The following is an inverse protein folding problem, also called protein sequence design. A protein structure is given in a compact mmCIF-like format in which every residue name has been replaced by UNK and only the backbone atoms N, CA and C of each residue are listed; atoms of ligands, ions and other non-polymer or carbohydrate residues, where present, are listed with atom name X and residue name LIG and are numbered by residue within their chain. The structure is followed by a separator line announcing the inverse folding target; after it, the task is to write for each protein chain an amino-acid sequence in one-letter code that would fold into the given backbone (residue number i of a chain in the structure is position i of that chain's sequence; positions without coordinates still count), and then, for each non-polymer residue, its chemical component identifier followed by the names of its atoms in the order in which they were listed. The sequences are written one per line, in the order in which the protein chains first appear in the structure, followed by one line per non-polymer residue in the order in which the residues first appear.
data_IF_176625926907
#
_entry.id   IF_176625926907
#
_cell.length_a   1.000
_cell.length_b   1.000
_cell.length_c   1.000
_cell.angle_alpha   90.00
_cell.angle_beta   90.00
_cell.angle_gamma   90.00
#
_symmetry.space_group_name_H-M   'P 1'
#
loop_
_entity.id
_entity.type
_entity.pdbx_description
1 polymer ?
#
# COMPACT_ATOMS: atom_id res chain seq x y z
N UNK A 1 -5.46 3.96 -4.39
CA UNK A 1 -6.71 4.06 -3.69
C UNK A 1 -7.57 4.95 -4.12
N UNK A 2 -7.30 6.34 -4.59
CA UNK A 2 -8.24 6.83 -5.30
C UNK A 2 -9.23 6.88 -6.02
N UNK A 3 -9.24 5.98 -7.48
CA UNK A 3 -9.97 5.73 -7.74
C UNK A 3 -10.77 4.21 -7.01
N UNK A 4 -10.79 3.56 -6.68
CA UNK A 4 -11.83 2.75 -5.77
C UNK A 4 -12.63 3.24 -4.41
N UNK A 5 -12.10 4.25 -3.86
CA UNK A 5 -12.30 4.75 -2.72
C UNK A 5 -13.36 5.72 -3.56
N UNK A 6 -13.18 6.22 -4.78
CA UNK A 6 -14.37 7.47 -5.23
C UNK A 6 -15.38 6.66 -5.85
N UNK A 7 -14.96 5.59 -6.24
CA UNK A 7 -16.36 4.53 -7.32
C UNK A 7 -17.08 4.15 -6.12
N UNK A 8 -17.04 2.95 -4.65
CA UNK A 8 -16.89 2.64 -4.00
C UNK A 8 -17.81 3.67 -3.22
N UNK A 9 -17.39 5.12 -2.57
CA UNK A 9 -18.30 6.01 -2.36
C UNK A 9 -19.22 6.33 -3.04
N UNK A 10 -19.43 6.23 -4.13
CA UNK A 10 -20.88 6.76 -5.21
C UNK A 10 -21.36 5.91 -5.27
N UNK A 11 -20.82 4.47 -5.79
CA UNK A 11 -21.67 3.52 -5.05
C UNK A 11 -23.05 3.63 -3.89
N UNK A 12 -22.19 3.67 -2.88
CA UNK A 12 -22.69 3.87 -1.76
C UNK A 12 -23.46 4.72 -1.44
N UNK A 13 -24.08 5.80 -2.20
CA UNK A 13 -24.69 6.90 -2.18
C UNK A 13 -23.82 8.55 -1.80
N UNK A 14 -22.59 8.34 -1.22
CA UNK A 14 -22.11 9.51 -1.38
C UNK A 14 -21.75 10.63 -2.63
N UNK A 15 -21.65 12.04 -2.26
CA UNK A 15 -21.52 12.97 -2.91
C UNK A 15 -20.10 13.05 -2.79
N UNK A 16 -19.52 12.57 -4.53
CA UNK A 16 -17.94 12.44 -4.44
C UNK A 16 -17.48 13.57 -5.26
N UNK A 17 -16.65 14.26 -5.10
CA UNK A 17 -15.83 15.10 -6.07
C UNK A 17 -13.96 14.67 -6.06
N UNK A 18 -13.67 14.96 -7.15
CA UNK A 18 -12.56 14.69 -7.27
C UNK A 18 -11.88 15.59 -7.74
N UNK A 19 -10.79 15.97 -6.31
CA UNK A 19 -9.61 16.98 -6.85
C UNK A 19 -8.28 16.59 -7.52
N UNK A 20 -7.92 17.46 -8.54
CA UNK A 20 -7.13 16.99 -9.13
C UNK A 20 -6.32 18.29 -10.27
N UNK A 21 -4.75 17.77 -10.07
CA UNK A 21 -3.75 18.75 -10.53
C UNK A 21 -4.67 19.14 -12.58
N UNK A 22 -5.09 20.27 -12.61
CA UNK A 22 -5.56 20.62 -14.18
C UNK A 22 -4.38 19.68 -14.75
N UNK A 23 -4.53 19.24 -16.25
CA UNK A 23 -3.75 18.43 -17.34
C UNK A 23 -3.36 17.08 -16.73
N UNK A 24 -3.29 16.70 -15.41
CA UNK A 24 -2.46 14.97 -15.56
C UNK A 24 -3.27 14.13 -16.00
N UNK A 25 -2.81 13.30 -16.11
CA UNK A 25 -2.91 11.73 -16.44
C UNK A 25 -4.54 11.24 -15.73
N UNK A 26 -4.83 11.74 -15.43
CA UNK A 26 -6.03 10.80 -14.46
C UNK A 26 -7.14 12.01 -14.55
N UNK A 27 -6.81 12.95 -14.93
CA UNK A 27 -8.11 13.98 -15.37
C UNK A 27 -8.86 13.36 -16.20
N UNK A 28 -8.58 13.10 -17.00
CA UNK A 28 -9.80 12.71 -18.73
C UNK A 28 -10.31 11.04 -18.21
N UNK A 29 -9.42 10.24 -17.07
CA UNK A 29 -9.86 8.51 -16.58
C UNK A 29 -10.93 9.18 -15.70
N UNK A 30 -10.84 9.80 -14.68
CA UNK A 30 -12.09 10.32 -13.42
C UNK A 30 -13.02 10.84 -14.17
N UNK A 31 -12.98 11.89 -15.36
CA UNK A 31 -14.32 12.76 -16.33
C UNK A 31 -14.81 11.26 -16.88
N UNK A 32 -14.04 10.23 -17.45
CA UNK A 32 -14.89 9.47 -18.18
C UNK A 32 -15.80 8.40 -17.71
N UNK A 33 -15.41 8.48 -16.18
CA UNK A 33 -15.52 7.34 -15.07
C UNK A 33 -17.05 8.38 -13.90
N UNK A 34 -17.05 9.54 -14.68
CA UNK A 34 -18.53 9.75 -14.48
C UNK A 34 -18.18 10.83 -13.39
N UNK A 35 -17.57 11.23 -12.33
CA UNK A 35 -16.86 12.65 -11.54
C UNK A 35 -16.93 13.54 -11.97
N UNK A 36 -17.33 14.29 -10.91
CA UNK A 36 -17.51 15.86 -10.92
C UNK A 36 -15.67 15.89 -10.41
N UNK A 37 -14.95 16.65 -11.66
CA UNK A 37 -13.36 16.53 -11.41
C UNK A 37 -13.08 18.54 -11.60
N UNK A 38 -12.64 18.62 -10.09
CA UNK A 38 -12.14 19.94 -10.34
C UNK A 38 -10.95 20.10 -9.68
N UNK A 39 -10.11 21.05 -9.70
CA UNK A 39 -8.74 21.45 -9.14
C UNK A 39 -8.79 20.94 -8.05
N UNK A 40 -7.67 20.66 -6.82
CA UNK A 40 -7.64 20.63 -5.66
C UNK A 40 -8.00 21.31 -4.97
N UNK A 41 -7.67 23.10 -4.99
CA UNK A 41 -8.35 24.08 -4.49
C UNK A 41 -10.04 24.13 -4.17
N UNK A 42 -10.48 24.27 -5.43
CA UNK A 42 -11.98 24.15 -5.45
C UNK A 42 -12.54 22.71 -4.82
N UNK A 43 -11.88 21.84 -5.03
CA UNK A 43 -12.68 20.58 -4.12
C UNK A 43 -12.38 20.81 -2.30
N UNK A 44 -11.40 21.17 -2.27
CA UNK A 44 -11.15 21.34 -0.61
C UNK A 44 -12.22 22.58 0.10
N UNK A 45 -12.48 23.41 -0.93
CA UNK A 45 -13.36 24.36 -0.80
C UNK A 45 -15.10 24.10 -0.55
N UNK A 46 -14.93 23.15 -1.20
CA UNK A 46 -16.58 23.01 -1.25
C UNK A 46 -16.91 21.09 -0.39
N UNK A 47 -15.50 20.33 -0.29
CA UNK A 47 -15.82 19.34 0.12
C UNK A 47 -16.03 19.45 1.96
N UNK A 48 -17.11 18.56 2.61
CA UNK A 48 -16.95 18.61 3.83
C UNK A 48 -15.74 17.73 4.36
N UNK A 49 -15.69 16.45 3.84
CA UNK A 49 -14.27 15.20 4.63
C UNK A 49 -13.48 15.74 2.76
N UNK A 50 -12.08 15.99 3.25
CA UNK A 50 -11.07 15.91 2.36
C UNK A 50 -10.17 14.54 2.63
N UNK A 51 -10.53 13.49 2.20
CA UNK A 51 -9.35 12.60 1.56
C UNK A 51 -8.31 12.44 0.74
N UNK A 52 -7.28 12.57 1.51
CA UNK A 52 -6.01 12.78 0.52
C UNK A 52 -5.39 11.18 0.02
N UNK A 53 -5.14 11.02 -1.08
CA UNK A 53 -4.74 9.46 -1.59
C UNK A 53 -3.87 9.81 -2.50
N UNK A 54 -3.26 10.57 -2.63
CA UNK A 54 -2.24 10.88 -3.13
C UNK A 54 -0.62 10.30 -2.63
N UNK A 55 0.55 10.21 -3.10
CA UNK A 55 1.83 9.73 -2.56
C UNK A 55 2.01 10.67 -1.42
N UNK A 56 2.91 9.73 -0.47
CA UNK A 56 2.63 10.42 1.02
C UNK A 56 4.03 11.56 1.11
N UNK A 57 5.43 11.77 -0.19
CA UNK A 57 6.05 12.57 -0.28
C UNK A 57 5.36 13.81 -1.07
N UNK A 58 3.88 13.84 -1.44
CA UNK A 58 3.55 14.83 -2.15
C UNK A 58 2.64 15.61 -1.19
N UNK A 59 2.43 14.79 -0.45
CA UNK A 59 1.25 15.59 0.36
C UNK A 59 1.20 16.50 1.27
N UNK A 60 2.72 16.54 1.74
CA UNK A 60 2.56 18.57 2.61
C UNK A 60 2.64 19.17 2.02
N UNK A 61 3.34 19.17 0.12
CA UNK A 61 3.13 20.41 -0.17
C UNK A 61 2.16 20.59 -0.91
N UNK A 62 1.26 20.04 -1.38
CA UNK A 62 -0.42 20.04 -1.87
C UNK A 62 -1.27 20.48 -0.57
N UNK A 63 -0.65 19.48 0.16
CA UNK A 63 -1.50 20.48 1.14
C UNK A 63 -1.44 21.68 1.85
N UNK A 64 -0.53 21.97 2.15
CA UNK A 64 0.31 23.19 2.19
C UNK A 64 -1.03 24.56 1.09
N UNK A 65 -0.68 24.09 -0.03
CA UNK A 65 -0.84 25.17 -1.27
C UNK A 65 -2.28 25.43 -1.44
N UNK A 66 -2.76 23.77 -1.43
CA UNK A 66 -4.09 23.79 -2.36
C UNK A 66 -5.27 23.78 -1.67
N UNK A 67 -5.11 22.98 -0.07
CA UNK A 67 -6.17 22.49 1.08
C UNK A 67 -6.05 23.08 2.50
N UNK A 68 -4.71 23.64 3.01
CA UNK A 68 -4.77 24.41 4.34
C UNK A 68 -5.40 25.49 3.97
N UNK A 69 -5.44 26.12 2.66
CA UNK A 69 -6.06 27.64 3.02
C UNK A 69 -8.26 27.61 2.92
N UNK A 70 -8.24 26.67 2.77
CA UNK A 70 -10.03 26.18 2.60
C UNK A 70 -10.48 24.88 3.75
N UNK A 71 -9.11 24.55 4.81
CA UNK A 71 -10.02 23.78 5.90
C UNK A 71 -9.98 24.37 6.90
N UNK A 72 -11.56 24.91 7.00
CA UNK A 72 -11.95 25.72 8.07
C UNK A 72 -12.75 24.79 9.01
N UNK A 73 -12.90 25.31 10.45
CA UNK A 73 -13.56 24.51 11.24
C UNK A 73 -14.69 23.56 10.97
N UNK A 74 -15.09 22.39 11.47
CA UNK A 74 -16.31 21.42 11.01
C UNK A 74 -15.56 20.53 9.92
N UNK A 75 -14.68 20.96 8.80
CA UNK A 75 -13.96 19.98 8.38
C UNK A 75 -13.55 18.87 8.73
N UNK A 76 -13.45 17.64 8.11
CA UNK A 76 -12.35 16.83 8.09
C UNK A 76 -11.51 16.60 7.63
N UNK A 77 -9.63 16.01 7.06
CA UNK A 77 -9.39 15.96 6.36
C UNK A 77 -8.92 14.61 7.12
N UNK A 78 -8.64 13.88 6.17
CA UNK A 78 -8.52 12.36 6.22
C UNK A 78 -7.48 11.58 5.35
N UNK A 79 -6.69 10.40 5.66
CA UNK A 79 -5.85 9.65 5.17
C UNK A 79 -5.81 8.38 5.02
N UNK A 80 -5.31 7.59 4.39
CA UNK A 80 -5.15 5.76 4.10
C UNK A 80 -3.94 5.76 4.45
N UNK A 81 -3.16 6.14 4.83
CA UNK A 81 -2.08 5.95 5.76
C UNK A 81 -1.38 7.12 6.84
N UNK A 82 -0.94 6.78 7.90
CA UNK A 82 -0.61 7.96 8.55
C UNK A 82 0.99 8.72 8.64
N UNK A 83 1.47 8.47 7.29
CA UNK A 83 3.22 8.91 7.45
C UNK A 83 3.23 10.65 7.62
N UNK A 84 2.53 11.50 6.93
CA UNK A 84 2.73 13.20 6.89
C UNK A 84 2.03 13.20 8.40
N UNK A 85 1.33 12.44 9.47
CA UNK A 85 0.50 12.95 10.95
C UNK A 85 1.79 12.20 11.15
N UNK A 86 1.92 11.45 11.42
CA UNK A 86 2.85 10.82 12.26
C UNK A 86 4.14 11.63 12.31
N UNK A 87 5.26 11.37 11.08
CA UNK A 87 6.22 12.31 11.04
C UNK A 87 6.01 14.15 11.12
N UNK A 88 4.72 14.53 11.45
CA UNK A 88 4.63 16.05 11.44
C UNK A 88 4.87 16.92 10.38
N UNK A 89 4.92 16.20 8.84
CA UNK A 89 4.86 16.59 7.45
C UNK A 89 3.56 17.67 7.35
N UNK A 90 2.29 17.21 7.78
CA UNK A 90 0.87 17.87 7.84
C UNK A 90 0.73 17.88 9.46
N UNK A 91 0.20 19.31 9.67
CA UNK A 91 -0.64 19.49 11.18
C UNK A 91 -2.12 20.25 10.99
N UNK A 92 -2.62 19.46 10.98
CA UNK A 92 -3.95 20.40 10.46
C UNK A 92 -4.69 21.19 11.48
N UNK A 93 -5.66 22.53 11.36
CA UNK A 93 -5.37 23.06 12.90
C UNK A 93 -6.72 22.42 13.85
N UNK A 94 -6.83 22.97 14.83
CA UNK A 94 -7.30 22.32 15.66
C UNK A 94 -8.65 22.25 15.72
N UNK A 95 -9.50 23.10 14.68
CA UNK A 95 -10.67 23.23 14.69
C UNK A 95 -11.62 22.10 13.36
N UNK A 96 -10.85 21.03 13.20
CA UNK A 96 -10.91 20.31 12.48
C UNK A 96 -11.28 18.64 12.50
N UNK A 97 -11.56 17.77 12.08
CA UNK A 97 -11.97 15.97 12.45
C UNK A 97 -9.81 15.70 11.89
N UNK A 98 -9.56 14.78 12.08
CA UNK A 98 -8.54 14.03 11.38
C UNK A 98 -8.64 12.79 11.65
N UNK A 99 -8.79 12.28 10.73
CA UNK A 99 -9.01 10.40 10.58
C UNK A 99 -8.28 9.75 9.66
N UNK A 100 -8.13 8.44 10.15
CA UNK A 100 -6.93 7.39 8.70
C UNK A 100 -8.33 6.45 8.98
N UNK A 101 -8.58 6.49 7.44
CA UNK A 101 -9.38 5.21 7.16
C UNK A 101 -8.25 4.38 5.91
N UNK A 102 -7.74 3.12 6.23
CA UNK A 102 -6.83 2.13 5.89
C UNK A 102 -7.62 0.82 5.51
N UNK A 103 -7.42 1.00 4.11
CA UNK A 103 -7.68 -0.67 3.46
C UNK A 103 -6.44 -1.04 3.60
N UNK A 104 -6.43 -2.86 4.01
CA UNK A 104 -5.31 -3.37 3.92
C UNK A 104 -5.34 -4.68 2.78
N UNK A 105 -4.95 -3.50 1.60
CA UNK A 105 -4.96 -4.09 -0.12
C UNK A 105 -5.43 -3.39 -0.47
N UNK A 106 -4.33 -3.61 -2.12
CA UNK A 106 -4.05 -2.55 -3.20
C UNK A 106 -5.12 -2.32 -3.65
N UNK A 107 -6.02 -0.61 -3.90
CA UNK A 107 -6.74 -0.29 -4.33
C UNK A 107 -7.16 -0.88 -5.24
N UNK A 108 -7.03 -1.79 -6.81
CA UNK A 108 -8.27 -2.61 -7.47
C UNK A 108 -8.54 -3.51 -6.75
N UNK A 109 -8.19 -4.17 -5.60
CA UNK A 109 -8.41 -5.39 -4.65
C UNK A 109 -9.28 -4.80 -4.05
N UNK A 110 -9.44 -3.46 -3.29
CA UNK A 110 -10.55 -2.80 -2.56
C UNK A 110 -12.20 -2.63 -3.72
N UNK A 111 -11.75 -1.83 -5.54
CA UNK A 111 -13.01 -2.13 -5.81
C UNK A 111 -13.17 -3.62 -6.39
N UNK A 112 -12.20 -4.08 -6.72
CA UNK A 112 -13.19 -5.45 -7.06
C UNK A 112 -13.69 -6.32 -6.01
N UNK A 113 -13.17 -6.36 -4.76
CA UNK A 113 -14.34 -7.14 -3.65
C UNK A 113 -15.57 -6.54 -3.30
N UNK A 114 -15.40 -5.05 -3.23
CA UNK A 114 -16.57 -4.49 -3.38
C UNK A 114 -17.78 -4.38 -4.32
N UNK A 115 -17.23 -4.31 -5.80
CA UNK A 115 -18.25 -5.00 -7.09
C UNK A 115 -18.89 -6.75 -6.79
N UNK A 116 -18.35 -7.33 -5.87
CA UNK A 116 -18.63 -8.74 -5.70
C UNK A 116 -19.56 -9.04 -4.34
N UNK A 117 -20.13 -7.60 -3.92
CA UNK A 117 -20.27 -7.75 -2.45
C UNK A 117 -19.51 -7.95 -1.06
N UNK A 118 -18.50 -7.94 -1.22
CA UNK A 118 -17.54 -8.16 -0.32
C UNK A 118 -16.69 -7.53 -0.45
N UNK A 119 -15.83 -7.30 0.56
CA UNK A 119 -14.76 -5.86 1.06
C UNK A 119 -13.51 -6.42 1.55
N UNK A 120 -12.52 -5.23 2.06
CA UNK A 120 -11.40 -5.74 2.20
C UNK A 120 -11.06 -5.17 3.78
N UNK A 121 -10.73 -5.82 4.77
CA UNK A 121 -10.26 -5.45 6.20
C UNK A 121 -9.82 -3.81 5.89
N UNK A 122 -9.99 -3.32 6.99
CA UNK A 122 -9.84 -1.48 7.28
C UNK A 122 -9.46 -1.45 8.67
N UNK A 123 -7.97 -0.67 8.66
CA UNK A 123 -7.46 -0.18 9.61
C UNK A 123 -8.83 1.56 10.09
N UNK A 124 -9.32 1.88 11.06
CA UNK A 124 -9.50 2.87 11.85
C UNK A 124 -8.77 3.64 12.83
N UNK A 125 -8.27 5.06 12.17
CA UNK A 125 -7.48 5.34 13.94
C UNK A 125 -8.44 7.29 13.69
N UNK A 126 -8.42 7.31 14.83
CA UNK A 126 -8.83 8.91 14.98
C UNK A 126 -7.40 9.86 15.64
N UNK A 127 -7.35 10.78 14.80
CA UNK A 127 -5.62 11.49 15.53
C UNK A 127 -6.46 12.71 16.30
N UNK A 128 -7.48 13.54 15.42
CA UNK A 128 -8.19 14.35 16.03
C UNK A 128 -9.65 14.32 16.34
N UNK A 129 -10.25 14.68 16.94
CA UNK A 129 -12.03 14.46 17.34
C UNK A 129 -12.30 16.06 17.44
N UNK A 130 -12.22 17.09 16.65
CA UNK A 130 -12.90 18.49 16.87
C UNK A 130 -14.63 18.50 17.00
N UNK A 131 -15.06 17.52 16.19
CA UNK A 131 -16.54 17.73 16.21
C UNK A 131 -17.38 17.25 17.40
N UNK A 132 -16.23 16.04 17.96
CA UNK A 132 -16.86 15.14 19.20
C UNK A 132 -17.39 13.67 17.93
N UNK A 133 -17.58 13.93 17.01
CA UNK A 133 -17.85 12.61 15.76
C UNK A 133 -16.89 11.89 15.06
N UNK A 134 -15.82 12.29 14.96
CA UNK A 134 -14.63 12.06 13.84
C UNK A 134 -14.84 10.49 13.84
N UNK A 135 -14.66 9.25 15.12
CA UNK A 135 -15.01 8.26 15.06
C UNK A 135 -16.05 7.48 13.89
N UNK A 136 -17.71 8.05 14.48
CA UNK A 136 -18.26 7.97 13.54
C UNK A 136 -18.38 8.07 11.85
N UNK A 137 -18.09 9.26 11.84
CA UNK A 137 -17.42 10.01 10.44
C UNK A 137 -16.38 8.81 9.81
N UNK A 138 -15.66 8.44 10.27
CA UNK A 138 -14.25 7.40 10.32
C UNK A 138 -15.40 6.09 9.29
N UNK A 139 -16.09 5.62 10.83
CA UNK A 139 -16.46 4.51 10.33
C UNK A 139 -17.56 4.43 9.46
N UNK A 140 -18.13 5.37 8.88
CA UNK A 140 -19.15 5.87 7.75
C UNK A 140 -18.33 5.49 6.60
N UNK A 141 -17.45 6.44 6.69
CA UNK A 141 -16.21 6.28 5.16
C UNK A 141 -16.08 5.11 4.80
N UNK A 142 -15.30 4.20 6.06
CA UNK A 142 -15.10 3.13 6.06
C UNK A 142 -16.10 1.80 5.64
N UNK A 143 -17.54 2.08 5.93
CA UNK A 143 -18.51 1.56 5.14
C UNK A 143 -18.87 2.11 4.11
N UNK A 144 -18.96 2.99 3.36
CA UNK A 144 -18.80 3.39 2.57
C UNK A 144 -18.06 2.85 1.19
N UNK A 145 -16.72 2.91 1.74
CA UNK A 145 -15.99 1.65 0.54
C UNK A 145 -15.73 0.40 0.32
N UNK A 146 -16.54 -0.16 1.45
CA UNK A 146 -17.42 -1.58 1.90
C UNK A 146 -16.47 -2.25 2.43
N UNK A 147 -15.37 -1.24 3.22
CA UNK A 147 -14.50 -2.22 4.54
C UNK A 147 -15.04 -2.92 5.76
N UNK A 148 -16.39 -2.51 6.00
CA UNK A 148 -17.27 -2.70 7.02
C UNK A 148 -18.06 -4.21 7.07
N UNK A 149 -17.81 -4.75 5.42
CA UNK A 149 -18.19 -6.24 5.26
C UNK A 149 -17.22 -7.34 5.40
N UNK A 150 -16.09 -6.68 5.80
CA UNK A 150 -14.84 -7.77 6.41
C UNK A 150 -14.40 -7.81 6.87
N UNK A 151 -14.55 -6.52 7.67
CA UNK A 151 -13.94 -6.04 9.01
C UNK A 151 -13.10 -4.60 9.31
N UNK A 152 -13.85 -4.10 10.35
CA UNK A 152 -13.11 -2.80 10.93
C UNK A 152 -12.12 -3.18 12.17
N UNK A 153 -10.62 -2.70 12.43
CA UNK A 153 -10.13 -2.37 13.68
C UNK A 153 -9.58 -0.96 13.54
N UNK A 154 -9.83 -1.06 15.36
CA UNK A 154 -9.65 0.36 15.53
C UNK A 154 -8.07 0.37 16.11
N UNK A 155 -7.31 1.56 15.63
CA UNK A 155 -6.00 1.78 15.85
C UNK A 155 -4.94 3.07 16.04
N UNK A 156 -4.00 2.73 16.12
CA UNK A 156 -3.77 4.83 16.45
C UNK A 156 -2.51 4.94 14.80
N UNK A 157 -3.13 6.35 14.80
CA UNK A 157 -2.01 7.09 13.43
C UNK A 157 -0.89 6.60 13.52
N UNK A 158 -0.08 6.40 14.84
CA UNK A 158 1.08 5.86 15.53
C UNK A 158 1.31 4.80 15.12
N UNK A 159 0.79 3.86 15.43
CA UNK A 159 0.82 2.14 15.51
C UNK A 159 0.47 1.90 13.82
N UNK A 160 -0.26 2.37 13.33
CA UNK A 160 -0.56 2.32 11.83
C UNK A 160 0.49 2.65 11.12
N UNK A 161 0.97 3.22 11.45
CA UNK A 161 1.78 4.24 10.65
C UNK A 161 3.71 2.90 10.45
N UNK A 162 3.74 3.21 11.51
CA UNK A 162 4.94 2.25 12.15
C UNK A 162 4.83 0.75 12.04
N UNK A 163 3.83 0.28 12.01
CA UNK A 163 3.66 -1.36 11.59
C UNK A 163 3.33 -1.02 10.41
N UNK A 164 2.82 -0.88 9.48
CA UNK A 164 2.70 -0.66 8.17
C UNK A 164 4.17 -0.22 7.51
N UNK A 165 4.98 0.42 7.73
CA UNK A 165 6.16 0.60 7.23
C UNK A 165 6.99 -0.83 7.69
N UNK A 166 6.87 -0.78 8.84
CA UNK A 166 7.85 -1.94 9.05
C UNK A 166 7.56 -3.42 8.57
N UNK A 167 6.33 -3.65 8.48
CA UNK A 167 5.71 -4.65 6.98
C UNK A 167 6.44 -4.54 5.92
N UNK A 168 5.94 -3.61 5.61
CA UNK A 168 6.51 -3.54 3.78
C UNK A 168 7.89 -3.48 4.06
N UNK A 169 8.89 -2.63 4.36
CA UNK A 169 10.17 -3.05 4.78
C UNK A 169 11.20 -4.63 4.90
N UNK A 170 10.50 -4.85 5.96
CA UNK A 170 10.69 -6.06 6.87
C UNK A 170 10.74 -7.21 6.08
N UNK A 171 9.43 -7.54 5.64
CA UNK A 171 8.72 -8.34 5.17
C UNK A 171 8.17 -8.87 3.66
N UNK A 172 6.98 -7.68 3.65
CA UNK A 172 6.42 -7.98 2.34
C UNK A 172 6.84 -7.42 1.22
N UNK A 173 7.50 -6.77 1.05
CA UNK A 173 8.18 -5.65 0.37
C UNK A 173 9.88 -6.25 -0.34
N UNK A 174 10.78 -5.82 1.35
CA UNK A 174 11.70 -5.34 1.31
C UNK A 174 12.32 -6.82 1.65
N UNK A 175 12.05 -7.26 2.22
CA UNK A 175 12.76 -8.71 2.69
C UNK A 175 12.31 -10.42 1.60
N UNK A 176 11.20 -10.01 1.20
CA UNK A 176 10.50 -11.01 -0.01
C UNK A 176 11.16 -10.87 -0.93
N UNK A 177 11.53 -9.69 -1.35
CA UNK A 177 11.88 -9.81 -2.68
C UNK A 177 13.61 -9.68 -2.79
N UNK A 178 14.44 -9.74 -1.78
CA UNK A 178 15.71 -9.81 -1.55
C UNK A 178 15.86 -11.29 -1.48
N UNK A 179 14.67 -12.00 -0.51
CA UNK A 179 15.01 -13.94 -0.55
C UNK A 179 14.83 -14.11 -1.62
N UNK A 180 13.93 -13.78 -2.95
CA UNK A 180 13.68 -14.44 -3.97
C UNK A 180 14.98 -14.04 -4.80
N UNK A 181 15.17 -13.01 -5.32
CA UNK A 181 16.67 -12.52 -5.80
C UNK A 181 17.84 -13.62 -5.29
N UNK A 182 17.87 -13.65 -4.13
CA UNK A 182 19.09 -14.31 -3.53
C UNK A 182 18.51 -16.18 -3.70
N UNK A 183 17.61 -16.48 -3.51
CA UNK A 183 17.08 -17.87 -4.37
C UNK A 183 17.34 -18.03 -6.59
N UNK A 184 16.79 -17.10 -6.29
CA UNK A 184 17.08 -16.75 -8.35
C UNK A 184 18.50 -17.10 -8.48
N UNK A 185 18.99 -16.21 -7.67
CA UNK A 185 20.80 -15.72 -8.44
C UNK A 185 21.46 -17.27 -7.83
N UNK A 186 21.15 -17.75 -7.37
CA UNK A 186 21.93 -18.64 -6.53
C UNK A 186 21.79 -20.18 -7.05
N UNK A 187 20.55 -20.03 -7.88
CA UNK A 187 20.07 -21.42 -8.79
C UNK A 187 20.88 -21.06 -10.37
N UNK A 188 20.77 -19.74 -10.49
CA UNK A 188 21.30 -19.82 -11.96
C UNK A 188 22.95 -20.03 -11.86
N UNK A 189 23.66 -19.43 -10.87
CA UNK A 189 25.29 -19.55 -10.58
C UNK A 189 25.54 -20.52 -10.50
N UNK A 190 24.80 -21.58 -10.17
CA UNK A 190 25.16 -23.31 -9.91
C UNK A 190 24.53 -24.05 -11.37
N UNK A 191 23.99 -23.13 -12.72
CA UNK A 191 23.79 -23.75 -13.53
C UNK A 191 22.71 -23.92 -13.86
N UNK A 192 21.77 -23.94 -13.58
CA UNK A 192 20.28 -24.17 -13.28
C UNK A 192 20.04 -23.05 -14.73
N UNK A 193 18.93 -23.76 -15.26
CA UNK A 193 18.23 -22.79 -16.54
C UNK A 193 17.43 -21.14 -15.70
N UNK A 194 17.67 -20.29 -16.05
CA UNK A 194 16.79 -19.24 -15.52
C UNK A 194 15.53 -19.61 -15.51
N UNK A 195 15.07 -19.90 -16.40
CA UNK A 195 13.43 -20.64 -16.63
C UNK A 195 13.01 -20.97 -15.35
N UNK A 196 13.43 -22.18 -14.63
CA UNK A 196 13.45 -23.18 -13.77
C UNK A 196 13.54 -22.22 -12.72
N UNK A 197 15.02 -21.32 -12.16
CA UNK A 197 14.87 -20.57 -11.14
C UNK A 197 13.48 -19.63 -11.37
N UNK A 198 13.45 -19.06 -12.24
CA UNK A 198 12.18 -18.46 -12.09
C UNK A 198 10.92 -18.94 -11.12
N UNK A 199 10.51 -19.90 -11.88
CA UNK A 199 9.44 -21.18 -11.61
C UNK A 199 9.67 -21.19 -10.17
N UNK A 200 10.33 -21.38 -9.52
CA UNK A 200 10.90 -22.00 -7.84
C UNK A 200 10.92 -21.39 -6.95
N UNK A 201 11.75 -19.78 -7.03
CA UNK A 201 11.91 -18.89 -6.31
C UNK A 201 10.56 -17.57 -6.60
N UNK A 202 10.18 -17.52 -7.33
CA UNK A 202 9.04 -16.46 -7.66
C UNK A 202 7.81 -16.90 -8.18
N UNK A 203 7.88 -17.59 -9.10
CA UNK A 203 6.44 -17.86 -9.56
C UNK A 203 5.40 -18.48 -8.11
N UNK A 204 6.04 -19.75 -8.41
CA UNK A 204 5.48 -20.60 -7.18
C UNK A 204 4.70 -19.99 -5.34
N UNK A 205 5.87 -18.70 -5.44
CA UNK A 205 6.00 -17.98 -3.96
C UNK A 205 4.14 -17.62 -3.85
N UNK A 206 3.67 -16.98 -4.70
CA UNK A 206 2.17 -17.15 -5.16
C UNK A 206 1.08 -17.81 -3.94
N UNK A 207 1.08 -18.76 -4.55
CA UNK A 207 0.52 -20.50 -4.24
C UNK A 207 0.92 -20.43 -2.42
N UNK A 208 2.20 -20.58 -2.17
CA UNK A 208 2.86 -20.54 -0.77
C UNK A 208 1.79 -19.52 -0.08
N UNK A 209 1.93 -18.56 -0.10
CA UNK A 209 1.16 -17.03 -0.18
C UNK A 209 -0.21 -17.31 0.33
N UNK A 210 -0.92 -17.82 -0.66
CA UNK A 210 -2.40 -17.95 -0.35
C UNK A 210 -2.76 -19.41 0.38
N UNK A 211 -2.28 -20.26 0.72
CA UNK A 211 -2.23 -21.41 1.67
C UNK A 211 -1.97 -20.46 3.03
N UNK A 212 -0.70 -19.61 2.96
CA UNK A 212 -0.48 -19.02 4.44
C UNK A 212 -1.80 -18.06 4.94
N UNK A 213 -2.14 -17.30 3.74
CA UNK A 213 -3.40 -16.44 3.85
C UNK A 213 -4.77 -17.12 4.32
N UNK A 214 -4.93 -18.24 3.50
CA UNK A 214 -6.46 -18.73 3.62
C UNK A 214 -6.15 -19.77 5.10
N UNK A 215 -5.33 -20.08 5.72
CA UNK A 215 -5.06 -21.56 6.91
C UNK A 215 -3.98 -20.80 7.91
N UNK A 216 -3.07 -19.90 7.77
CA UNK A 216 -1.98 -19.94 8.37
C UNK A 216 -0.78 -20.92 8.30
N UNK A 217 0.09 -20.76 8.60
CA UNK A 217 1.59 -21.39 8.61
C UNK A 217 1.61 -23.05 8.58
N UNK A 218 0.60 -23.15 9.96
CA UNK A 218 0.50 -24.87 9.84
C UNK A 218 -0.58 -25.54 9.10
N UNK A 219 -1.86 -24.70 8.21
CA UNK A 219 -2.40 -25.14 7.51
C UNK A 219 -1.62 -25.33 6.18
N UNK A 220 -0.86 -24.32 5.68
CA UNK A 220 -0.08 -24.63 4.46
C UNK A 220 0.96 -25.92 4.78
N UNK A 221 1.71 -25.95 5.84
CA UNK A 221 2.59 -26.71 6.34
C UNK A 221 1.65 -28.12 5.91
N UNK A 222 0.46 -28.58 6.48
CA UNK A 222 -0.24 -29.43 6.06
C UNK A 222 -0.65 -29.90 4.38
N UNK A 223 -0.35 -29.08 3.90
CA UNK A 223 -1.42 -28.75 2.22
C UNK A 223 0.48 -29.08 1.40
N UNK A 224 1.70 -29.17 1.54
CA UNK A 224 2.98 -29.74 1.14
C UNK A 224 3.27 -30.50 1.36
N UNK A 225 4.17 -31.24 0.84
CA UNK A 225 4.89 -32.52 1.01
C UNK A 225 5.61 -32.52 2.27
N UNK A 226 5.76 -33.66 2.75
CA UNK A 226 6.93 -34.37 3.99
C UNK A 226 8.18 -33.61 3.79
N UNK A 227 8.63 -33.59 2.78
CA UNK A 227 9.86 -33.16 1.97
C UNK A 227 9.85 -31.83 1.94
N UNK A 228 8.97 -31.12 1.99
CA UNK A 228 9.12 -29.59 2.01
C UNK A 228 9.16 -28.98 3.09
N UNK A 229 8.33 -29.55 4.18
CA UNK A 229 7.98 -29.42 5.18
C UNK A 229 9.12 -29.72 6.45
N UNK A 230 10.02 -30.57 5.81
CA UNK A 230 11.09 -30.82 6.52
C UNK A 230 12.62 -30.15 6.58
N UNK A 231 12.06 -29.97 5.13
CA UNK A 231 13.25 -28.83 4.09
C UNK A 231 13.38 -27.56 5.13
N UNK A 232 11.86 -26.71 5.19
CA UNK A 232 11.68 -25.70 5.66
C UNK A 232 11.92 -25.56 7.20
N UNK A 233 12.17 -26.69 8.03
CA UNK A 233 12.44 -26.89 9.51
C UNK A 233 13.93 -27.03 9.51
N UNK A 234 14.67 -27.11 8.93
CA UNK A 234 16.08 -27.54 8.49
C UNK A 234 16.79 -26.54 8.09
N UNK A 235 16.37 -25.81 6.67
CA UNK A 235 17.08 -24.98 6.05
C UNK A 235 16.60 -23.44 6.09
N UNK A 236 15.43 -23.28 6.98
CA UNK A 236 15.14 -22.17 6.95
C UNK A 236 15.89 -21.17 8.08
N UNK A 237 16.32 -21.46 9.81
CA UNK A 237 16.98 -21.02 10.41
C UNK A 237 18.34 -20.95 9.66
N UNK A 238 18.81 -21.70 8.52
CA UNK A 238 20.62 -21.52 8.10
C UNK A 238 20.26 -20.24 7.01
N UNK A 239 18.81 -19.94 6.05
CA UNK A 239 18.80 -18.88 5.35
C UNK A 239 18.72 -17.80 6.14
N UNK A 240 18.13 -17.67 7.24
CA UNK A 240 17.57 -16.24 8.20
C UNK A 240 18.08 -16.93 9.52
N UNK A 241 18.94 -17.06 9.94
CA UNK A 241 19.58 -17.14 11.30
C UNK A 241 18.63 -16.33 12.50
N UNK A 242 17.93 -16.95 13.12
CA UNK A 242 16.80 -15.92 13.69
C UNK A 242 17.43 -14.85 14.50
N UNK A 243 18.57 -14.95 15.58
CA UNK A 243 19.15 -13.82 15.97
C UNK A 243 19.38 -12.32 15.46
N UNK A 244 20.47 -12.63 14.57
CA UNK A 244 20.73 -11.61 13.29
C UNK A 244 19.57 -11.24 12.49
N UNK A 245 18.51 -12.04 12.35
CA UNK A 245 17.72 -11.84 11.32
C UNK A 245 16.76 -10.53 12.20
N UNK A 246 16.94 -11.21 13.26
CA UNK A 246 15.64 -9.96 14.46
C UNK A 246 16.79 -8.66 14.76
N UNK A 247 17.59 -9.02 14.86
CA UNK A 247 18.63 -7.69 15.35
C UNK A 247 18.19 -6.45 13.83
N UNK A 248 18.35 -6.86 12.61
CA UNK A 248 18.58 -6.58 11.41
C UNK A 248 16.63 -5.60 11.28
N UNK A 249 16.67 -6.78 11.98
CA UNK A 249 15.00 -5.83 11.53
C UNK A 249 14.20 -5.22 13.12
N UNK A 250 14.87 -5.25 14.06
CA UNK A 250 14.73 -4.46 15.02
C UNK A 250 15.52 -3.00 14.56
N UNK A 251 16.69 -2.87 13.75
CA UNK A 251 17.01 -2.07 13.74
C UNK A 251 16.61 -0.99 12.33
N UNK A 252 15.80 -1.55 11.49
CA UNK A 252 14.67 -0.94 10.34
C UNK A 252 13.67 -0.19 11.75
N UNK A 253 12.90 -1.08 12.41
CA UNK A 253 12.03 -0.31 13.07
C UNK A 253 12.57 0.48 13.97
N UNK A 254 13.44 0.61 14.65
CA UNK A 254 14.10 2.24 14.98
C UNK A 254 14.75 2.98 14.30
N UNK A 255 15.06 2.90 13.07
CA UNK A 255 15.15 4.04 12.03
C UNK A 255 13.64 4.57 11.41
N UNK A 256 12.19 3.99 11.52
CA UNK A 256 11.05 4.01 11.33
C UNK A 256 10.63 4.80 12.49
N UNK A 257 10.74 4.73 13.99
CA UNK A 257 10.17 4.86 15.04
C UNK A 257 10.54 6.42 15.38
N UNK A 258 12.23 6.41 15.25
CA UNK A 258 12.81 7.60 15.62
C UNK A 258 12.85 8.94 14.17
N UNK A 259 12.39 8.34 13.26
CA UNK A 259 12.07 8.97 11.77
C UNK A 259 12.88 9.07 11.17
N UNK A 260 14.14 8.58 11.06
CA UNK A 260 15.35 8.57 10.33
C UNK A 260 14.97 8.25 9.00
N UNK A 261 13.88 6.89 9.00
CA UNK A 261 13.75 6.74 7.60
C UNK A 261 12.63 7.59 6.79
N UNK A 262 11.36 7.97 7.82
CA UNK A 262 11.26 9.36 6.95
C UNK A 262 11.63 10.45 7.03
N UNK A 263 12.64 10.79 6.92
CA UNK A 263 13.73 11.76 7.19
C UNK A 263 15.02 11.62 5.75
N UNK A 264 14.92 11.05 5.52
CA UNK A 264 15.93 10.04 4.14
C UNK A 264 14.94 10.44 2.70
N UNK A 265 13.66 9.28 2.92
CA UNK A 265 12.63 9.60 1.90
C UNK A 265 12.29 11.12 1.28
N UNK A 266 11.69 12.07 2.51
CA UNK A 266 11.55 13.33 2.25
C UNK A 266 13.24 14.15 1.58
N UNK A 267 14.03 13.86 2.30
CA UNK A 267 15.28 14.71 1.37
C UNK A 267 15.82 13.50 0.26
N UNK A 268 15.50 12.51 -0.34
CA UNK A 268 15.28 11.69 -1.58
C UNK A 268 14.50 12.25 -2.17
N UNK A 269 13.47 12.53 -2.06
CA UNK A 269 12.28 13.69 -3.56
C UNK A 269 12.69 14.87 -3.75
N UNK A 270 13.62 15.27 -2.19
CA UNK A 270 13.71 17.16 -2.55
C UNK A 270 15.17 16.60 -3.34
N UNK A 271 15.59 15.63 -3.38
CA UNK A 271 16.90 15.68 -4.63
C UNK A 271 16.72 15.18 -5.88
N UNK A 272 15.61 14.87 -6.04
CA UNK A 272 15.04 13.93 -7.69
C UNK A 272 15.25 12.78 -7.93
N UNK A 273 14.98 12.16 -6.57
CA UNK A 273 14.98 10.47 -6.49
C UNK A 273 15.86 10.01 -7.25
N UNK A 274 17.48 10.48 -7.49
CA UNK A 274 18.50 9.59 -7.79
C UNK A 274 18.60 8.33 -7.59
N UNK A 275 18.76 7.61 -6.15
CA UNK A 275 19.04 6.69 -5.40
C UNK A 275 17.65 6.01 -5.87
N UNK A 276 16.59 6.57 -5.59
CA UNK A 276 15.32 5.35 -6.13
C UNK A 276 14.98 5.28 -7.26
N UNK A 277 15.31 5.84 -8.75
CA UNK A 277 15.25 5.83 -9.67
C UNK A 277 16.40 4.81 -9.79
N UNK A 278 17.78 4.58 -9.52
CA UNK A 278 18.33 4.22 -10.53
C UNK A 278 18.49 2.95 -9.75
N UNK A 279 18.29 2.19 -8.43
CA UNK A 279 17.69 1.03 -7.93
C UNK A 279 16.20 0.50 -9.23
N UNK A 280 15.31 1.27 -8.90
CA UNK A 280 14.09 0.89 -10.21
C UNK A 280 14.73 0.39 -11.52
N UNK A 281 15.47 1.14 -12.15
CA UNK A 281 16.33 0.70 -13.25
C UNK A 281 16.92 -0.55 -13.34
N UNK A 282 17.74 -0.21 -12.31
CA UNK A 282 18.90 -1.72 -12.28
C UNK A 282 17.22 -3.08 -11.75
N UNK A 283 16.13 -2.89 -11.46
CA UNK A 283 15.70 -4.04 -10.69
C UNK A 283 15.20 -4.60 -11.68
N UNK A 284 14.84 -3.48 -12.73
CA UNK A 284 14.01 -3.74 -14.14
C UNK A 284 14.58 -4.46 -15.02
N UNK A 285 16.18 -4.37 -15.16
CA UNK A 285 17.09 -4.94 -16.08
C UNK A 285 17.66 -6.01 -15.43
N UNK A 286 17.16 -6.68 -14.05
CA UNK A 286 17.19 -7.87 -13.49
C UNK A 286 17.16 -9.22 -14.31
N UNK A 287 17.83 -9.79 -14.51
CA UNK A 287 17.24 -11.26 -15.40
C UNK A 287 16.50 -12.16 -15.00
N UNK A 288 15.87 -11.82 -13.51
CA UNK A 288 14.91 -12.35 -13.01
C UNK A 288 13.45 -11.57 -13.52
N UNK A 289 13.32 -10.61 -13.80
CA UNK A 289 12.03 -9.61 -14.29
C UNK A 289 12.43 -9.86 -16.04
N UNK A 290 14.05 -9.92 -16.69
CA UNK A 290 13.27 -10.26 -17.81
C UNK A 290 13.29 -11.76 -18.14
N UNK A 291 13.59 -12.90 -17.56
CA UNK A 291 12.77 -14.14 -17.87
C UNK A 291 11.44 -14.02 -17.44
N UNK A 292 11.39 -13.18 -16.07
CA UNK A 292 9.66 -13.41 -15.59
C UNK A 292 8.77 -12.67 -16.57
N UNK A 293 9.47 -11.76 -17.33
CA UNK A 293 8.39 -10.86 -18.42
C UNK A 293 8.21 -11.73 -19.23
N UNK A 294 9.22 -13.00 -20.02
CA UNK A 294 9.33 -13.43 -20.85
C UNK A 294 8.07 -14.63 -21.06
N UNK A 295 7.76 -15.17 -19.93
CA UNK A 295 7.31 -16.03 -18.89
C UNK A 295 6.01 -15.82 -19.34
N UNK A 296 5.70 -14.73 -18.50
CA UNK A 296 4.45 -14.25 -17.75
C UNK A 296 3.39 -13.74 -19.67
N UNK A 297 4.36 -13.49 -20.50
CA UNK A 297 4.07 -13.58 -22.10
C UNK A 297 3.67 -14.73 -22.71
N UNK A 298 4.13 -15.67 -21.98
CA UNK A 298 3.34 -17.22 -22.45
C UNK A 298 2.35 -17.69 -22.07
N UNK A 299 2.61 -17.34 -20.79
CA UNK A 299 1.34 -17.81 -20.20
C UNK A 299 0.10 -17.53 -20.72
N UNK A 300 -1.14 -18.52 -21.10
CA UNK A 300 -2.26 -18.38 -21.50
C UNK A 300 -3.22 -17.67 -21.18
N UNK A 301 -3.44 -17.69 -19.35
CA UNK A 301 -3.74 -17.32 -18.44
C UNK A 301 -3.81 -15.55 -17.95
N UNK A 302 -3.04 -14.69 -18.17
CA UNK A 302 -3.14 -13.49 -18.30
C UNK A 302 -4.10 -13.07 -19.25
N UNK A 303 -4.75 -13.45 -20.22
CA UNK A 303 -6.24 -12.12 -20.72
C UNK A 303 -7.23 -11.97 -19.69
N UNK A 304 -7.16 -12.61 -18.82
CA UNK A 304 -8.36 -12.50 -17.34
C UNK A 304 -7.95 -10.82 -16.49
N UNK A 305 -6.86 -10.39 -16.48
CA UNK A 305 -6.44 -9.15 -15.91
C UNK A 305 -6.16 -8.36 -16.35
N UNK A 306 -7.42 -7.41 -16.83
CA UNK A 306 -7.80 -5.80 -17.12
C UNK A 306 -7.06 -4.52 -15.86
N UNK A 307 -5.87 -5.38 -15.25
CA UNK A 307 -5.17 -5.04 -14.05
C UNK A 307 -3.89 -3.82 -14.23
N UNK A 308 -3.94 -3.82 -15.31
CA UNK A 308 -2.42 -3.12 -16.43
C UNK A 308 -3.09 -1.76 -16.66
N UNK A 309 -2.54 -0.50 -16.08
CA UNK A 309 -2.60 1.11 -16.45
C UNK A 309 -3.32 2.34 -15.51
N UNK A 310 -3.30 1.84 -14.44
CA UNK A 310 -3.90 2.79 -13.37
C UNK A 310 -2.76 3.55 -12.42
N UNK A 311 -1.76 3.46 -12.36
CA UNK A 311 -0.25 3.51 -11.08
C UNK A 311 0.95 3.93 -11.93
N UNK A 312 0.99 4.70 -12.97
CA UNK A 312 2.16 5.37 -13.04
C UNK A 312 2.00 7.03 -13.32
#
# INVERSE_FOLDING_TARGET
QGLAHGLNLRDSGVDVIVGLRKGCKSWPVAVKDGFDVMTVPEAAQKADIIMILINDERQADMYKQDIAPYLTEGKAIAFAHGFNIRYKQIVPPAGVDVFMAAPKGPGHTVRSTYVVGKGVPCLVAVEQDASGHCLDTALAYIAGIGGARAGIMETTMHDETETDLFGEQAVLCGGIVELMRCGFETLVEAGYEPENAYFECIHEMKLIVDLINKGGVAAMNYSISDTAEYGEYVSGPRILPYEQTKANMKAVLNDIQDGTFAGKWIAENKNGRCFFNSHRDALAKHPMEVIGNQLREQMLWKNDSNLDNASN
#
